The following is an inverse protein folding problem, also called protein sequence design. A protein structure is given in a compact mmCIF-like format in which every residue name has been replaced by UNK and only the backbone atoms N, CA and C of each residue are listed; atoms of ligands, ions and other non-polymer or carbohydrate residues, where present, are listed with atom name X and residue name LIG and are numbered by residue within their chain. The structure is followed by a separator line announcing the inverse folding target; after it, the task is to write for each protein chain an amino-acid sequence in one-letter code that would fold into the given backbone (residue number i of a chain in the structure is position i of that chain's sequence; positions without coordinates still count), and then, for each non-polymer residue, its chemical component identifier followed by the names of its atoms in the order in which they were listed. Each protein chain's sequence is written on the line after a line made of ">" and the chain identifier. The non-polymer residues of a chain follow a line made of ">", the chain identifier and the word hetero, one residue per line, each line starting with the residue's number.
data_IF_415328547919
#
_entry.id   IF_415328547919
#
_cell.length_a   1.000
_cell.length_b   1.000
_cell.length_c   1.000
_cell.angle_alpha   90.00
_cell.angle_beta   90.00
_cell.angle_gamma   90.00
#
_symmetry.space_group_name_H-M   'P 1'
#
loop_
_entity.id
_entity.type
_entity.pdbx_description
1 polymer ?
#
# COMPACT_ATOMS: atom_id res chain seq x y z
N UNK A 1 -11.02 2.02 -14.04
CA UNK A 1 -10.89 1.40 -13.38
C UNK A 1 -11.99 1.45 -12.33
N UNK A 2 -12.20 -0.03 -11.10
CA UNK A 2 -13.28 -0.10 -10.75
C UNK A 2 -12.85 0.58 -9.25
N UNK A 3 -13.62 1.16 -8.23
CA UNK A 3 -13.54 1.06 -6.55
C UNK A 3 -12.56 0.53 -6.21
N UNK A 4 -13.29 -0.63 -6.00
CA UNK A 4 -12.28 -2.26 -5.60
C UNK A 4 -10.99 -2.66 -5.55
N UNK A 5 -10.89 -1.90 -6.99
CA UNK A 5 -8.57 -2.06 -7.65
C UNK A 5 -8.32 -0.64 -6.79
N UNK A 6 -8.88 0.64 -6.72
CA UNK A 6 -8.61 1.87 -5.89
C UNK A 6 -8.05 0.88 -4.35
N UNK A 7 -9.02 0.80 -3.65
CA UNK A 7 -9.09 0.18 -2.59
C UNK A 7 -8.03 -0.50 -2.30
N UNK A 8 -7.93 -1.27 -3.27
CA UNK A 8 -6.81 -2.99 -3.08
C UNK A 8 -5.71 -1.76 -3.05
N UNK A 9 -4.85 -1.38 -4.61
CA UNK A 9 -4.22 -0.83 -4.71
C UNK A 9 -3.58 -0.06 -3.43
N UNK A 10 -4.65 1.20 -3.34
CA UNK A 10 -3.69 1.78 -1.91
C UNK A 10 -4.05 1.11 -0.66
N UNK A 11 -4.27 0.42 -0.35
CA UNK A 11 -3.87 -0.78 0.63
C UNK A 11 -2.52 -1.15 0.46
N UNK A 12 -2.43 -1.88 -0.67
CA UNK A 12 -0.57 -2.18 -0.95
C UNK A 12 0.22 -1.06 -0.81
N UNK A 13 0.21 -0.31 -1.17
CA UNK A 13 0.94 1.14 -0.98
C UNK A 13 1.22 1.39 -0.01
N UNK A 14 0.28 0.73 1.10
CA UNK A 14 0.70 1.12 2.71
C UNK A 14 1.28 0.07 2.96
N UNK A 15 2.13 -1.18 2.51
CA UNK A 15 2.54 -2.36 2.96
C UNK A 15 4.36 -2.17 2.20
N UNK A 16 3.89 -1.77 0.57
CA UNK A 16 5.65 -0.95 0.32
C UNK A 16 4.78 0.01 -0.74
N UNK A 17 5.17 0.85 -1.08
CA UNK A 17 4.36 2.39 -1.66
C UNK A 17 5.39 2.08 -3.17
N UNK A 18 5.93 1.31 -3.56
CA UNK A 18 6.63 1.65 -4.60
C UNK A 18 6.29 0.28 -5.66
N UNK A 19 6.04 -0.76 -5.24
CA UNK A 19 5.12 -1.79 -5.74
C UNK A 19 4.04 -1.96 -6.53
N UNK A 20 2.95 -1.58 -5.88
CA UNK A 20 1.74 -0.69 -6.36
C UNK A 20 2.07 0.34 -7.63
N UNK A 21 2.84 1.19 -7.33
CA UNK A 21 3.14 2.45 -8.58
C UNK A 21 3.70 1.47 -9.71
N UNK A 22 4.34 0.72 -9.43
CA UNK A 22 5.58 0.37 -10.78
C UNK A 22 4.70 -0.45 -11.25
N UNK A 23 3.80 -1.48 -10.67
CA UNK A 23 3.15 -2.31 -11.27
C UNK A 23 1.82 -1.23 -12.60
N UNK A 24 0.90 -0.56 -11.78
CA UNK A 24 -0.02 0.20 -12.88
C UNK A 24 0.63 1.01 -13.62
N UNK A 25 2.71 1.47 -13.54
CA UNK A 25 3.35 2.26 -14.19
C UNK A 25 3.42 1.37 -15.38
N UNK A 26 3.67 0.08 -15.24
CA UNK A 26 4.15 -0.60 -16.68
C UNK A 26 2.87 -1.24 -17.01
N UNK A 27 1.34 -1.52 -16.50
CA UNK A 27 0.48 -1.87 -17.08
C UNK A 27 0.13 -1.01 -17.99
N UNK A 28 -0.12 0.58 -17.36
CA UNK A 28 -0.21 1.39 -18.52
C UNK A 28 0.91 1.63 -19.55
N UNK A 29 1.85 1.00 -19.59
CA UNK A 29 2.50 1.34 -20.53
C UNK A 29 2.81 0.74 -21.61
N UNK A 30 2.86 -0.86 -21.25
CA UNK A 30 2.95 -1.65 -22.02
C UNK A 30 1.70 -2.59 -22.49
N UNK A 31 0.67 -2.30 -21.64
CA UNK A 31 -1.02 -3.14 -22.47
C UNK A 31 -2.16 -1.92 -22.21
N UNK A 32 -3.28 -2.45 -22.25
CA UNK A 32 -4.27 -1.70 -22.06
C UNK A 32 -5.59 -1.97 -21.11
N UNK A 33 -4.87 -2.78 -19.96
CA UNK A 33 -5.48 -3.04 -18.84
C UNK A 33 -5.42 -1.62 -17.67
N UNK A 34 -4.77 -0.87 -18.12
CA UNK A 34 -4.53 0.27 -17.15
C UNK A 34 -4.72 1.02 -18.17
N UNK A 35 -5.22 2.16 -18.38
CA UNK A 35 -5.14 3.86 -18.90
C UNK A 35 -5.43 4.78 -17.90
N UNK A 36 -4.32 5.23 -17.71
CA UNK A 36 -4.03 6.49 -16.93
C UNK A 36 -4.59 7.77 -17.97
N UNK A 37 -5.07 8.69 -17.25
CA UNK A 37 -5.79 10.00 -17.71
C UNK A 37 -4.55 11.58 -16.93
N UNK A 38 -4.50 12.63 -17.47
CA UNK A 38 -3.49 13.43 -17.27
C UNK A 38 -4.38 13.65 -15.49
N UNK A 39 -3.58 13.74 -15.06
CA UNK A 39 -1.61 14.11 -14.75
C UNK A 39 -1.52 12.81 -14.15
N UNK A 40 -1.88 11.28 -13.99
CA UNK A 40 -1.26 10.29 -13.64
C UNK A 40 -0.92 10.10 -14.67
N UNK A 41 -0.89 10.20 -15.99
CA UNK A 41 -0.72 9.47 -17.57
C UNK A 41 1.26 9.59 -17.31
N UNK A 42 1.77 10.55 -16.31
CA UNK A 42 3.10 10.83 -15.81
C UNK A 42 3.70 8.98 -15.56
N UNK A 43 3.06 8.76 -14.64
CA UNK A 43 3.43 7.01 -14.15
C UNK A 43 3.46 6.71 -15.40
N UNK A 44 3.20 7.13 -16.54
CA UNK A 44 3.59 5.67 -17.41
C UNK A 44 5.47 6.27 -18.40
N UNK A 45 5.93 7.16 -18.07
CA UNK A 45 6.59 7.89 -18.67
C UNK A 45 8.18 6.94 -18.15
N UNK A 46 9.03 6.86 -18.65
CA UNK A 46 10.79 5.66 -18.47
C UNK A 46 11.09 6.47 -17.60
N UNK A 47 11.17 7.89 -17.11
CA UNK A 47 11.86 8.90 -16.14
C UNK A 47 11.04 8.41 -14.81
N UNK A 48 9.93 8.47 -14.73
CA UNK A 48 9.17 7.72 -13.51
C UNK A 48 9.09 6.12 -13.09
N UNK A 49 9.02 5.23 -14.37
CA UNK A 49 9.06 3.54 -14.47
C UNK A 49 10.84 3.47 -13.54
N UNK A 50 11.79 4.47 -14.33
CA UNK A 50 13.24 4.49 -13.77
C UNK A 50 13.47 4.62 -12.67
N UNK A 51 12.16 5.37 -11.96
CA UNK A 51 12.83 6.52 -10.56
C UNK A 51 12.39 5.29 -9.51
N UNK A 52 11.35 4.71 -10.16
CA UNK A 52 10.15 3.85 -9.05
C UNK A 52 11.40 2.33 -8.86
N UNK A 53 11.56 1.90 -10.41
CA UNK A 53 12.54 0.71 -10.13
C UNK A 53 13.60 1.12 -8.86
N UNK A 54 14.18 2.34 -8.73
CA UNK A 54 15.43 2.68 -8.34
C UNK A 54 15.23 2.14 -6.92
N UNK A 55 14.09 3.31 -6.39
CA UNK A 55 13.94 3.64 -5.31
C UNK A 55 13.09 1.86 -4.55
N UNK A 56 12.27 1.42 -5.49
CA UNK A 56 11.79 0.00 -5.39
C UNK A 56 13.45 -0.89 -4.51
N UNK A 57 14.52 -1.02 -5.16
CA UNK A 57 15.91 -1.54 -5.15
C UNK A 57 16.20 -1.26 -3.87
N UNK A 58 16.25 0.65 -3.73
CA UNK A 58 17.04 1.11 -2.55
C UNK A 58 15.53 0.49 -1.00
N UNK A 59 14.79 0.60 -1.34
CA UNK A 59 13.13 -0.15 -0.30
C UNK A 59 13.75 -1.64 0.13
N UNK A 60 13.85 -2.17 -0.51
CA UNK A 60 14.25 -3.45 -0.41
C UNK A 60 15.48 -3.67 0.12
N UNK A 61 16.51 -3.03 -0.28
CA UNK A 61 18.09 -3.05 0.47
C UNK A 61 18.01 -2.71 2.30
N UNK A 62 17.57 -0.76 1.95
CA UNK A 62 17.76 -0.60 3.45
C UNK A 62 16.69 -1.55 4.36
N UNK A 63 15.51 -1.68 3.82
CA UNK A 63 14.72 -2.90 5.10
C UNK A 63 15.28 -3.55 5.43
N UNK A 64 16.42 -4.40 5.02
CA UNK A 64 17.00 -5.80 5.26
C UNK A 64 18.00 -5.08 6.32
N UNK A 65 18.17 -3.96 6.56
CA UNK A 65 19.48 -3.10 7.31
C UNK A 65 18.87 -3.14 8.82
N UNK A 66 19.17 -3.76 10.07
CA UNK A 66 18.72 -3.41 11.31
C UNK A 66 19.29 -2.05 11.76
N UNK A 67 17.98 -1.04 11.78
CA UNK A 67 18.38 0.46 12.59
C UNK A 67 17.77 1.26 10.76
N UNK A 68 18.46 0.77 10.30
CA UNK A 68 18.00 1.12 8.58
C UNK A 68 16.72 1.50 8.49
N UNK A 69 16.02 -0.04 8.75
CA UNK A 69 14.46 -0.09 8.37
C UNK A 69 14.03 0.91 9.18
N UNK A 70 13.84 1.26 10.35
CA UNK A 70 13.60 2.16 11.29
C UNK A 70 13.55 3.57 11.07
N UNK A 71 14.69 4.18 10.07
CA UNK A 71 14.71 5.31 9.98
C UNK A 71 13.95 5.14 8.19
N UNK A 72 13.96 4.53 7.63
CA UNK A 72 12.99 4.21 6.12
C UNK A 72 11.66 4.28 6.55
N UNK A 73 11.51 3.94 7.43
CA UNK A 73 9.87 3.93 8.21
C UNK A 73 9.48 4.98 8.55
N UNK A 74 10.20 5.45 8.80
CA UNK A 74 10.12 7.47 9.20
C UNK A 74 9.73 8.11 7.62
N UNK A 75 10.94 8.12 6.86
CA UNK A 75 10.20 8.97 5.73
C UNK A 75 9.64 8.13 4.87
N UNK A 76 9.07 7.15 4.90
CA UNK A 76 8.30 6.63 4.04
C UNK A 76 6.12 6.44 4.87
N UNK A 77 6.43 7.17 6.21
CA UNK A 77 5.40 7.99 6.88
C UNK A 77 4.99 8.93 6.01
N UNK A 78 5.92 9.27 4.96
CA UNK A 78 4.56 10.22 4.28
C UNK A 78 4.94 9.49 2.63
N UNK A 79 5.66 8.95 2.59
CA UNK A 79 5.81 8.54 0.64
C UNK A 79 4.73 7.55 0.76
N UNK A 80 4.27 6.31 1.67
CA UNK A 80 3.06 5.32 1.48
C UNK A 80 1.20 5.86 1.59
N UNK A 81 1.27 7.48 2.29
CA UNK A 81 0.47 7.84 2.30
C UNK A 81 0.32 8.44 0.65
N UNK A 82 1.51 9.29 0.41
CA UNK A 82 1.27 10.13 -1.14
C UNK A 82 1.10 9.22 -1.95
N UNK A 83 2.15 7.81 -2.09
CA UNK A 83 1.35 6.75 -3.24
C UNK A 83 0.14 6.33 -2.93
N UNK A 84 -0.48 5.93 -1.93
CA UNK A 84 -1.80 5.68 -1.35
C UNK A 84 -2.97 6.91 -2.75
N UNK A 85 -2.82 7.92 -2.49
CA UNK A 85 -3.84 8.74 -3.04
C UNK A 85 -3.02 8.96 -4.55
N UNK A 86 -2.09 9.17 -4.92
CA UNK A 86 -1.67 9.02 -6.67
C UNK A 86 -2.33 7.48 -6.97
N UNK A 87 -2.31 6.39 -6.34
CA UNK A 87 -2.68 5.14 -7.09
C UNK A 87 -4.52 5.19 -6.83
N UNK A 88 -5.14 5.44 -5.47
CA UNK A 88 -6.63 5.81 -5.66
C UNK A 88 -7.38 6.92 -6.33
N UNK A 89 -6.24 8.18 -6.85
CA UNK A 89 -6.89 9.04 -7.21
C UNK A 89 -6.73 8.97 -9.68
N UNK A 90 -6.00 7.99 -9.49
CA UNK A 90 -5.24 8.02 -10.59
C UNK A 90 -6.38 6.51 -10.95
N UNK A 91 -6.97 5.52 -10.28
CA UNK A 91 -7.59 4.67 -10.56
C UNK A 91 -9.33 4.98 -11.09
N UNK A 92 -9.56 5.78 -9.47
CA UNK A 92 -10.75 6.21 -9.83
C UNK A 92 -11.19 7.39 -10.69
N UNK A 93 -10.49 8.19 -11.43
CA UNK A 93 -10.89 8.82 -12.23
C UNK A 93 -12.03 8.64 -13.30
N UNK A 94 -11.60 7.41 -13.89
CA UNK A 94 -13.10 6.81 -14.71
C UNK A 94 -14.03 6.70 -14.47
N UNK A 95 -14.29 6.71 -12.58
CA UNK A 95 -15.74 6.69 -12.14
C UNK A 95 -15.91 8.08 -11.91
N UNK A 96 -15.45 9.31 -12.25
CA UNK A 96 -15.76 10.14 -12.17
C UNK A 96 -15.78 11.25 -10.43
N UNK A 97 -14.54 10.30 -9.42
CA UNK A 97 -14.88 10.71 -8.25
C UNK A 97 -14.03 12.04 -8.28
N UNK A 98 -14.30 12.86 -7.27
CA UNK A 98 -13.56 14.11 -7.79
C UNK A 98 -11.94 13.60 -6.88
N UNK A 99 -10.54 14.48 -7.55
CA UNK A 99 -9.39 14.17 -7.56
C UNK A 99 -9.17 14.20 -5.98
N UNK A 100 -9.29 15.37 -5.38
CA UNK A 100 -8.97 15.88 -3.64
C UNK A 100 -9.64 14.64 -3.00
N UNK A 101 -10.84 14.35 -3.03
CA UNK A 101 -11.87 13.47 -2.40
C UNK A 101 -11.09 11.81 -1.87
N UNK A 102 -10.96 11.08 -3.74
CA UNK A 102 -10.09 10.15 -4.14
C UNK A 102 -8.17 10.54 -3.49
N UNK A 103 -8.02 11.49 -3.30
CA UNK A 103 -6.41 11.47 -2.63
C UNK A 103 -6.73 11.26 -1.08
N UNK A 104 -7.74 11.90 -0.73
CA UNK A 104 -7.90 11.84 1.01
C UNK A 104 -8.00 10.22 1.12
N UNK A 105 -9.36 9.53 0.51
CA UNK A 105 -9.27 7.96 0.65
C UNK A 105 -7.74 7.33 0.82
N UNK A 106 -6.90 8.07 -0.83
CA UNK A 106 -5.97 6.81 -1.08
C UNK A 106 -4.67 7.36 0.42
N UNK A 107 -4.73 8.66 1.36
CA UNK A 107 -4.05 8.75 1.83
C UNK A 107 -4.14 7.84 3.47
N UNK A 108 -5.83 8.28 3.70
CA UNK A 108 -6.17 7.32 4.57
C UNK A 108 -5.58 5.64 4.58
N UNK A 109 -6.09 5.38 3.57
CA UNK A 109 -6.11 3.56 3.41
C UNK A 109 -4.24 3.35 3.60
N UNK A 110 -4.06 4.08 2.66
CA UNK A 110 -2.48 3.31 2.71
C UNK A 110 -1.60 4.01 3.83
N UNK A 111 -1.81 5.44 4.74
CA UNK A 111 -1.38 5.46 5.90
C UNK A 111 -2.21 5.24 7.12
N UNK A 112 -3.31 4.21 6.74
CA UNK A 112 -3.54 3.38 7.83
C UNK A 112 -2.88 2.33 8.28
N UNK A 113 -2.73 1.41 7.13
CA UNK A 113 -2.23 -0.01 6.82
C UNK A 113 0.01 0.42 7.02
N UNK A 114 0.34 1.39 6.68
CA UNK A 114 1.41 1.51 7.12
C UNK A 114 1.68 1.83 8.81
N UNK A 115 0.78 2.80 9.03
CA UNK A 115 0.47 2.80 10.66
C UNK A 115 0.52 1.35 11.46
N UNK A 116 -0.10 0.01 11.07
CA UNK A 116 -0.82 -1.05 11.26
C UNK A 116 1.21 -1.49 11.52
N UNK A 117 1.85 -1.53 10.35
CA UNK A 117 3.19 -1.87 10.05
C UNK A 117 3.85 -1.32 10.83
N UNK A 118 3.88 -0.20 10.81
CA UNK A 118 5.27 0.07 11.75
C UNK A 118 5.13 0.26 13.13
N UNK A 119 3.99 0.13 13.63
CA UNK A 119 3.62 -0.56 15.75
C UNK A 119 3.88 -1.52 15.50
N UNK A 120 3.91 -2.37 14.44
CA UNK A 120 4.49 -3.90 14.61
C UNK A 120 5.81 -3.95 14.99
N UNK A 121 6.31 -2.86 14.17
CA UNK A 121 7.93 -3.76 13.97
C UNK A 121 8.94 -3.48 15.41
N UNK A 122 8.32 -2.46 16.14
CA UNK A 122 8.88 -2.20 17.31
C UNK A 122 8.58 -3.84 18.51
N UNK A 123 7.50 -4.17 18.47
CA UNK A 123 7.57 -5.60 18.99
C UNK A 123 8.43 -6.56 18.40
N UNK A 124 8.45 -6.96 17.25
CA UNK A 124 9.19 -7.81 16.56
C UNK A 124 10.68 -7.30 16.49
N UNK A 125 11.18 -6.08 16.12
CA UNK A 125 12.24 -6.06 16.79
C UNK A 125 12.87 -6.39 18.61
N UNK A 126 11.97 -6.18 19.42
CA UNK A 126 12.04 -6.18 20.55
C UNK A 126 12.25 -7.52 21.13
N UNK A 127 11.56 -8.70 20.21
CA UNK A 127 11.84 -10.03 20.52
C UNK A 127 12.26 -10.63 19.98
N UNK A 128 13.02 -9.95 18.99
CA UNK A 128 14.15 -11.13 18.20
C UNK A 128 15.24 -10.43 17.84
N UNK A 129 15.36 -9.21 18.94
CA UNK A 129 16.82 -8.35 18.30
C UNK A 129 16.76 -7.57 16.77
N UNK A 130 16.05 -7.49 16.61
CA UNK A 130 15.91 -7.07 15.02
C UNK A 130 16.16 -8.27 13.32
N UNK A 131 16.61 -9.45 14.29
CA UNK A 131 16.75 -10.30 13.60
C UNK A 131 15.62 -11.25 12.45
N UNK A 132 14.37 -10.85 13.06
CA UNK A 132 12.95 -10.91 11.70
C UNK A 132 12.93 -9.91 11.25
N UNK A 133 12.73 -8.83 11.50
CA UNK A 133 12.30 -7.53 10.87
C UNK A 133 12.29 -7.51 9.43
N UNK A 134 13.64 -8.54 8.58
CA UNK A 134 14.15 -9.14 7.05
C UNK A 134 13.07 -9.58 6.81
N UNK A 135 12.54 -10.63 7.44
CA UNK A 135 11.92 -11.78 7.32
C UNK A 135 10.23 -11.30 7.31
N UNK A 136 9.78 -10.37 8.25
CA UNK A 136 8.92 -9.64 7.96
C UNK A 136 8.89 -8.67 7.02
N UNK A 137 9.82 -7.55 6.25
CA UNK A 137 9.73 -6.86 5.12
C UNK A 137 9.93 -7.71 3.72
N UNK A 138 10.14 -8.84 3.71
CA UNK A 138 9.68 -9.50 2.70
C UNK A 138 8.29 -10.04 2.64
N UNK A 139 8.29 -9.90 3.93
CA UNK A 139 6.32 -11.17 3.54
C UNK A 139 5.74 -9.61 3.60
N UNK A 140 5.92 -8.40 3.91
CA UNK A 140 4.93 -7.18 3.38
C UNK A 140 5.32 -6.87 1.87
N UNK A 141 6.50 -7.19 1.88
CA UNK A 141 6.82 -6.98 -0.02
C UNK A 141 5.45 -8.09 -1.22
N UNK A 142 6.18 -9.20 -0.48
CA UNK A 142 4.80 -10.30 -1.25
C UNK A 142 3.77 -10.40 -0.95
N UNK A 143 2.86 -9.65 -0.33
CA UNK A 143 1.76 -9.29 0.27
C UNK A 143 1.41 -8.27 -0.78
N UNK A 144 2.26 -6.69 -0.91
CA UNK A 144 2.08 -5.74 -1.24
C UNK A 144 1.82 -5.99 -2.98
N UNK A 145 2.87 -6.83 -3.60
CA UNK A 145 2.56 -7.63 -4.62
C UNK A 145 1.35 -8.39 -5.27
N UNK A 146 0.88 -9.28 -4.09
CA UNK A 146 0.16 -10.28 -4.44
C UNK A 146 -1.56 -9.40 -3.99
N UNK A 147 -1.25 -8.44 -3.46
CA UNK A 147 -2.59 -7.92 -3.24
C UNK A 147 -2.54 -6.48 -4.23
N UNK A 148 -1.87 -5.89 -4.89
CA UNK A 148 -1.66 -5.37 -5.99
C UNK A 148 -1.91 -5.59 -7.40
N UNK A 149 -1.77 -7.51 -7.54
CA UNK A 149 -1.96 -8.16 -9.02
C UNK A 149 -3.22 -8.46 -8.59
N UNK A 150 -3.52 -8.66 -7.46
CA UNK A 150 -5.30 -9.07 -7.24
C UNK A 150 -6.34 -8.13 -7.34
N UNK A 151 -5.98 -6.89 -6.94
CA UNK A 151 -6.36 -5.79 -7.44
C UNK A 151 -6.95 -5.48 -8.53
N UNK A 152 -6.14 -5.85 -9.42
CA UNK A 152 -6.05 -5.47 -10.64
C UNK A 152 -6.91 -6.31 -11.47
N UNK A 153 -6.56 -7.71 -11.33
CA UNK A 153 -7.40 -8.70 -11.64
C UNK A 153 -8.33 -9.50 -11.28
N UNK A 154 -8.86 -9.35 -10.43
CA UNK A 154 -9.93 -9.81 -9.24
C UNK A 154 -10.39 -8.81 -8.49
N UNK A 155 -10.95 -7.23 -8.75
CA UNK A 155 -10.91 -6.57 -8.28
C UNK A 155 -11.84 -6.60 -7.03
N UNK A 156 -13.49 -7.34 -7.43
CA UNK A 156 -14.52 -7.88 -6.75
C UNK A 156 -13.97 -8.87 -5.67
N UNK A 157 -13.00 -9.67 -5.55
CA UNK A 157 -12.36 -10.76 -4.76
C UNK A 157 -11.06 -10.11 -3.68
N UNK A 158 -10.55 -9.00 -3.83
CA UNK A 158 -10.21 -8.33 -3.27
C UNK A 158 -11.02 -7.55 -2.08
N UNK A 159 -11.82 -6.63 -2.87
CA UNK A 159 -12.89 -5.76 -2.44
C UNK A 159 -13.28 -6.68 -0.82
N UNK A 160 -13.66 -8.56 -1.46
CA UNK A 160 -14.11 -8.99 -0.63
C UNK A 160 -13.66 -9.07 0.55
N UNK A 161 -11.91 -9.61 0.26
CA UNK A 161 -11.30 -9.97 1.22
C UNK A 161 -10.43 -8.52 2.23
N UNK A 162 -10.92 -7.59 1.98
CA UNK A 162 -10.91 -6.25 2.59
C UNK A 162 -11.58 -5.69 3.46
N UNK A 163 -13.05 -6.06 3.00
CA UNK A 163 -14.22 -6.13 3.96
C UNK A 163 -13.87 -7.58 4.98
N UNK A 164 -13.92 -8.89 4.99
CA UNK A 164 -13.71 -9.54 5.78
C UNK A 164 -12.54 -9.47 6.48
N UNK A 165 -11.35 -8.80 6.25
CA UNK A 165 -10.43 -8.20 7.04
C UNK A 165 -10.80 -6.84 7.90
N UNK A 166 -11.39 -6.02 7.26
CA UNK A 166 -12.23 -4.92 8.38
C UNK A 166 -13.13 -5.33 9.44
N UNK A 167 -13.96 -6.45 8.96
CA UNK A 167 -15.09 -7.28 9.63
C UNK A 167 -14.00 -8.20 11.19
N UNK A 168 -13.15 -8.83 10.54
CA UNK A 168 -12.27 -9.22 11.67
C UNK A 168 -11.43 -8.68 12.95
N UNK A 169 -10.99 -7.40 12.44
CA UNK A 169 -10.14 -7.01 12.67
C UNK A 169 -11.08 -5.92 13.89
N UNK A 170 -12.48 -5.23 13.63
CA UNK A 170 -13.21 -4.60 14.15
C UNK A 170 -14.05 -5.54 15.52
N UNK A 171 -14.31 -7.06 15.13
CA UNK A 171 -14.59 -8.11 16.42
C UNK A 171 -13.43 -8.31 17.05
N UNK A 172 -12.30 -8.25 16.87
CA UNK A 172 -11.64 -8.78 17.06
C UNK A 172 -11.41 -7.12 18.62
N UNK A 173 -11.29 -6.15 17.97
CA UNK A 173 -11.19 -4.86 18.84
C UNK A 173 -12.38 -4.81 20.18
N UNK A 174 -13.67 -4.51 19.70
CA UNK A 174 -14.82 -4.79 20.18
C UNK A 174 -14.98 -6.13 21.25
N UNK A 175 -13.98 -7.26 20.95
CA UNK A 175 -14.35 -7.96 21.89
C UNK A 175 -13.17 -7.91 23.08
N UNK A 176 -12.10 -6.61 22.75
CA UNK A 176 -10.96 -6.94 23.49
C UNK A 176 -11.72 -5.19 24.28
N UNK A 177 -12.45 -4.51 24.33
CA UNK A 177 -13.16 -3.52 25.12
C UNK A 177 -13.55 -4.51 26.65
N UNK A 178 -12.96 -3.98 27.42
CA UNK A 178 -13.19 -4.56 28.83
C UNK A 178 -14.81 -4.34 29.09
N UNK A 179 -15.89 -5.27 29.32
CA UNK A 179 -17.15 -4.59 29.92
C UNK A 179 -17.07 -3.87 30.97
N UNK A 180 -17.76 -2.26 30.63
CA UNK A 180 -17.68 -1.91 31.65
C UNK A 180 -19.20 -2.64 32.41
N UNK A 181 -18.59 -3.03 33.65
CA UNK A 181 -19.85 -3.35 34.19
C UNK A 181 -20.30 -2.54 34.90
N UNK A 182 -21.26 -1.66 35.03
CA UNK A 182 -21.76 -0.79 35.75
C UNK A 182 -22.68 -1.10 37.01
#
# INVERSE_FOLDING_TARGET
>A
MSLATAFGLSTSAGLNAYIPLLIVALLARFTSLVTLNEPWDALSSWWVIGTLVVLLVVEILVDKVPAADTANDIIQTFVRPAAGAILFAATTNAIGLHPVLAAICGVILAGGVHVVKAGGRPVVAATTAGMANPIMSTIEDMISLGTSVLAIVAPYLMATLIVIALALFTWWYVGRRPRRTY
#
